data_IF_849156973872
#
_entry.id   IF_849156973872
#
_cell.length_a   1.000
_cell.length_b   1.000
_cell.length_c   1.000
_cell.angle_alpha   90.00
_cell.angle_beta   90.00
_cell.angle_gamma   90.00
#
_symmetry.space_group_name_H-M   'P 1'
#
loop_
_entity.id
_entity.type
_entity.pdbx_description
1 polymer ?
#
# COMPACT_ATOMS: atom_id res chain seq x y z
N UNK A 1 -30.69 0.26 -5.60
CA UNK A 1 -30.22 0.28 -6.73
C UNK A 1 -28.78 1.14 -6.02
N UNK A 2 -27.59 0.55 -7.24
CA UNK A 2 -26.16 0.62 -6.28
C UNK A 2 -26.06 2.09 -5.79
N UNK A 3 -25.21 2.14 -5.06
CA UNK A 3 -24.92 3.80 -4.45
C UNK A 3 -23.16 3.50 -4.42
N UNK A 4 -22.68 4.90 -4.54
CA UNK A 4 -21.39 5.20 -4.85
C UNK A 4 -21.12 6.07 -3.41
N UNK A 5 -20.57 5.85 -2.86
CA UNK A 5 -19.92 6.28 -1.33
C UNK A 5 -18.36 6.82 -1.63
N UNK A 6 -18.33 8.33 -1.47
CA UNK A 6 -17.42 8.88 -1.54
C UNK A 6 -16.83 9.40 -0.08
N UNK A 7 -15.68 8.86 0.26
CA UNK A 7 -15.14 8.79 1.59
C UNK A 7 -13.51 9.36 1.81
N UNK A 8 -13.39 10.12 2.94
CA UNK A 8 -12.22 10.68 3.22
C UNK A 8 -11.80 10.21 4.59
N UNK A 9 -11.05 9.18 4.63
CA UNK A 9 -10.47 8.65 5.75
C UNK A 9 -9.77 9.50 6.60
N UNK A 10 -9.70 9.77 8.07
CA UNK A 10 -9.12 10.40 8.76
C UNK A 10 -8.40 9.76 9.62
N UNK A 11 -8.57 8.55 9.96
CA UNK A 11 -7.87 7.30 10.79
C UNK A 11 -7.82 5.92 10.03
N UNK A 12 -6.12 5.83 10.14
CA UNK A 12 -5.92 4.74 9.78
C UNK A 12 -5.11 3.64 10.23
N UNK A 13 -5.18 2.37 10.17
CA UNK A 13 -4.78 1.14 10.93
C UNK A 13 -3.76 0.27 10.08
N UNK A 14 -3.14 -0.05 11.01
CA UNK A 14 -1.97 -1.45 10.34
C UNK A 14 -2.17 -2.74 10.83
N UNK A 15 -3.41 -3.43 10.89
CA UNK A 15 -3.78 -4.30 11.12
C UNK A 15 -5.12 -5.03 10.89
N UNK A 16 -5.87 -5.87 10.22
CA UNK A 16 -6.69 -6.23 9.93
C UNK A 16 -7.76 -6.74 11.00
N UNK A 17 -8.60 -5.90 11.97
CA UNK A 17 -9.24 -6.05 12.80
C UNK A 17 -10.91 -5.76 12.89
N UNK A 18 -11.45 -6.71 13.22
CA UNK A 18 -12.79 -6.59 13.35
C UNK A 18 -13.08 -5.58 14.49
N UNK A 19 -12.27 -5.21 15.46
CA UNK A 19 -12.43 -4.50 16.30
C UNK A 19 -12.63 -3.06 16.50
N UNK A 20 -12.12 -2.56 15.24
CA UNK A 20 -11.95 -1.28 14.62
C UNK A 20 -13.73 -0.19 14.05
N UNK A 21 -13.85 0.33 15.02
CA UNK A 21 -15.13 1.55 14.51
C UNK A 21 -14.89 1.39 12.73
N UNK A 22 -15.95 1.16 12.46
CA UNK A 22 -16.38 1.23 10.69
C UNK A 22 -16.38 2.51 10.26
N UNK A 23 -15.50 2.63 8.89
CA UNK A 23 -15.86 4.03 8.23
C UNK A 23 -16.93 4.52 7.69
N UNK A 24 -17.53 3.25 7.21
CA UNK A 24 -18.50 3.22 6.74
C UNK A 24 -19.29 1.78 6.23
N UNK A 25 -20.61 1.82 6.04
CA UNK A 25 -21.48 0.58 5.79
C UNK A 25 -21.67 0.59 4.51
N UNK A 26 -21.80 -0.37 3.69
CA UNK A 26 -21.97 -0.32 2.64
C UNK A 26 -22.84 -2.07 1.73
N UNK A 27 -23.65 -1.39 0.85
CA UNK A 27 -24.44 -3.05 0.52
C UNK A 27 -24.07 -3.47 -0.78
N UNK A 28 -23.75 -5.03 -0.34
CA UNK A 28 -23.54 -5.71 -2.11
C UNK A 28 -23.83 -4.92 -3.63
N UNK A 29 -23.01 -4.36 -3.97
CA UNK A 29 -22.96 -3.89 -5.51
C UNK A 29 -22.75 -2.30 -5.28
N UNK A 30 -22.37 -2.23 -3.96
CA UNK A 30 -22.50 -0.23 -3.99
C UNK A 30 -20.99 -0.24 -4.67
N UNK A 31 -20.56 1.39 -4.77
CA UNK A 31 -19.16 1.20 -5.19
C UNK A 31 -18.50 2.40 -4.20
N UNK A 32 -17.55 2.46 -3.73
CA UNK A 32 -16.46 2.94 -2.97
C UNK A 32 -15.48 3.83 -3.27
N UNK A 33 -15.91 5.54 -3.59
CA UNK A 33 -14.27 6.01 -4.14
C UNK A 33 -13.70 6.78 -2.58
N UNK A 34 -12.52 6.38 -2.53
CA UNK A 34 -11.83 6.85 -1.94
C UNK A 34 -9.90 7.47 -2.01
N UNK A 35 -9.51 7.71 -1.20
CA UNK A 35 -7.93 7.71 -1.36
C UNK A 35 -7.03 6.71 -0.43
N UNK A 36 -6.19 6.27 0.03
CA UNK A 36 -5.06 5.57 0.59
C UNK A 36 -4.14 6.56 0.48
N UNK A 37 -3.88 6.20 1.60
CA UNK A 37 -1.90 6.19 2.02
C UNK A 37 -1.05 5.42 1.00
N UNK A 38 0.30 5.98 0.99
CA UNK A 38 1.54 4.62 0.57
C UNK A 38 2.18 4.11 1.67
N UNK A 39 2.82 3.31 1.37
CA UNK A 39 3.55 2.32 2.18
C UNK A 39 3.96 2.83 3.67
N UNK A 40 4.87 4.31 3.24
CA UNK A 40 5.43 4.91 4.43
C UNK A 40 4.36 5.75 5.05
N UNK A 41 3.02 6.01 4.93
CA UNK A 41 1.94 6.94 5.40
C UNK A 41 2.04 8.25 5.20
N UNK A 42 2.49 8.37 3.98
CA UNK A 42 1.95 9.49 3.48
C UNK A 42 0.94 10.16 2.71
N UNK A 43 0.30 10.75 2.49
CA UNK A 43 -1.04 11.30 1.74
C UNK A 43 -0.41 11.81 -0.08
N UNK A 44 -0.98 12.88 -0.63
CA UNK A 44 -1.14 13.22 -1.61
C UNK A 44 -0.36 14.48 -1.18
N UNK A 45 -0.29 15.26 -0.55
CA UNK A 45 0.52 16.63 0.06
C UNK A 45 1.42 15.89 0.56
N UNK A 46 2.41 15.12 0.78
CA UNK A 46 3.25 14.50 1.76
C UNK A 46 3.59 14.68 2.68
N UNK A 47 2.05 15.22 3.69
CA UNK A 47 1.63 14.92 4.74
C UNK A 47 1.49 13.70 5.44
N UNK A 48 2.58 13.49 6.48
CA UNK A 48 2.89 11.86 6.65
C UNK A 48 1.55 11.60 8.13
N UNK A 49 0.53 11.53 7.55
CA UNK A 49 -0.49 10.87 8.47
C UNK A 49 -0.84 9.80 9.43
N UNK A 50 0.42 8.99 9.33
CA UNK A 50 0.53 7.48 9.58
C UNK A 50 2.20 6.92 9.87
N UNK A 51 2.76 5.80 10.62
CA UNK A 51 3.59 5.24 11.08
C UNK A 51 3.69 4.56 9.64
N UNK A 52 4.83 4.03 9.26
CA UNK A 52 5.14 3.34 8.12
C UNK A 52 4.83 2.00 8.31
N UNK A 53 3.91 1.41 7.22
CA UNK A 53 4.19 -0.08 7.32
C UNK A 53 2.43 -0.40 6.86
N UNK A 54 2.09 0.00 5.86
CA UNK A 54 1.10 -0.04 5.00
C UNK A 54 -0.02 0.10 5.49
N UNK A 55 -0.21 1.17 5.64
CA UNK A 55 -1.76 2.04 6.75
C UNK A 55 -2.88 1.38 5.84
N UNK A 56 -3.92 1.09 6.52
CA UNK A 56 -5.06 0.47 5.20
C UNK A 56 -6.31 1.58 5.67
N UNK A 57 -6.62 1.91 4.68
CA UNK A 57 -7.90 2.61 4.52
C UNK A 57 -9.27 2.02 4.64
N UNK A 58 -10.04 2.27 5.77
CA UNK A 58 -11.51 1.80 6.39
C UNK A 58 -10.99 1.41 7.81
N UNK A 59 -11.86 0.34 8.26
CA UNK A 59 -12.46 -0.60 7.47
C UNK A 59 -13.82 -0.39 7.27
N UNK A 60 -14.35 -1.18 5.88
CA UNK A 60 -15.65 -1.00 4.93
C UNK A 60 -16.36 -2.46 5.79
N UNK A 61 -17.51 -2.06 6.28
CA UNK A 61 -18.74 -2.70 6.67
C UNK A 61 -19.61 -3.54 5.62
N UNK A 62 -19.22 -4.26 4.85
CA UNK A 62 -20.10 -5.43 3.71
C UNK A 62 -21.49 -5.71 4.33
N UNK A 63 -22.77 -5.00 4.31
CA UNK A 63 -24.05 -5.64 4.37
C UNK A 63 -24.31 -6.99 4.43
N UNK A 64 -24.52 -7.58 5.38
CA UNK A 64 -25.33 -9.08 5.36
C UNK A 64 -24.12 -10.16 5.10
N UNK A 65 -22.91 -9.81 4.62
CA UNK A 65 -21.49 -10.56 5.04
C UNK A 65 -21.36 -10.95 6.11
N UNK A 66 -21.28 -12.69 5.94
CA UNK A 66 -20.71 -12.96 7.43
C UNK A 66 -19.58 -13.94 6.97
N UNK A 67 -18.96 -14.46 8.57
CA UNK A 67 -17.91 -15.10 8.79
C UNK A 67 -18.17 -16.37 7.34
N UNK A 68 -16.69 -16.31 6.82
CA UNK A 68 -17.12 -17.66 5.64
C UNK A 68 -17.75 -17.25 4.39
N UNK A 69 -17.75 -15.95 4.37
CA UNK A 69 -18.31 -15.80 2.67
C UNK A 69 -17.48 -14.65 1.88
N UNK A 70 -17.38 -15.27 0.83
CA UNK A 70 -16.79 -14.97 -0.43
C UNK A 70 -16.87 -13.26 -0.82
N UNK A 71 -15.69 -12.24 -0.53
CA UNK A 71 -16.38 -10.84 -0.87
C UNK A 71 -15.66 -10.39 -2.53
N UNK A 72 -16.09 -10.46 -3.52
CA UNK A 72 -15.54 -10.16 -4.72
C UNK A 72 -15.67 -8.50 -4.60
N UNK A 73 -14.39 -8.03 -5.03
CA UNK A 73 -14.27 -6.70 -5.08
C UNK A 73 -13.65 -6.01 -6.07
N UNK A 74 -14.46 -5.55 -7.27
CA UNK A 74 -13.77 -4.51 -8.38
C UNK A 74 -13.46 -3.49 -8.41
N UNK A 75 -11.86 -3.46 -8.97
CA UNK A 75 -11.24 -2.43 -8.96
C UNK A 75 -11.37 -1.08 -10.73
N UNK A 76 -12.64 -0.25 -10.29
CA UNK A 76 -13.52 0.30 -11.37
C UNK A 76 -12.32 1.49 -11.90
N UNK A 77 -11.84 1.97 -10.81
CA UNK A 77 -10.44 3.35 -11.25
C UNK A 77 -9.95 3.16 -10.20
N UNK A 78 -8.09 3.04 -10.87
CA UNK A 78 -7.16 3.56 -9.81
C UNK A 78 -6.06 4.30 -10.43
N UNK A 79 -6.22 5.23 -9.64
CA UNK A 79 -5.16 6.27 -10.28
C UNK A 79 -4.06 7.00 -8.68
N UNK A 80 -3.31 7.34 -10.01
CA UNK A 80 -2.33 7.77 -9.01
C UNK A 80 -2.42 9.13 -8.97
N UNK A 81 -1.85 9.59 -7.82
CA UNK A 81 -2.63 11.16 -7.23
C UNK A 81 -1.57 12.17 -6.82
N UNK A 82 0.08 11.93 -7.04
CA UNK A 82 1.02 12.43 -6.61
C UNK A 82 1.61 12.27 -8.16
N UNK A 83 3.16 13.42 -8.01
CA UNK A 83 3.98 13.24 -9.06
C UNK A 83 4.83 12.67 -8.99
N UNK A 84 5.33 12.17 -7.91
CA UNK A 84 6.61 11.35 -7.36
C UNK A 84 6.28 9.98 -6.61
N UNK A 85 6.95 9.09 -6.09
CA UNK A 85 7.24 8.02 -5.47
C UNK A 85 8.32 7.31 -5.36
N UNK A 86 8.48 6.40 -4.65
CA UNK A 86 10.21 6.12 -4.46
C UNK A 86 9.71 4.09 -4.33
N UNK A 87 11.17 4.05 -4.41
CA UNK A 87 11.40 2.34 -4.26
C UNK A 87 12.65 2.00 -2.77
N UNK A 88 12.34 1.12 -2.03
CA UNK A 88 13.46 1.30 -1.21
C UNK A 88 14.31 0.52 -2.18
N UNK A 89 15.83 0.95 -1.83
CA UNK A 89 17.02 -0.18 -2.47
C UNK A 89 17.59 -1.40 -1.69
N UNK A 90 16.37 -1.39 -0.32
CA UNK A 90 16.80 -2.36 0.51
C UNK A 90 16.11 -3.49 0.02
N UNK A 91 16.93 -5.21 0.14
CA UNK A 91 16.18 -6.23 -0.43
C UNK A 91 15.58 -6.48 1.16
N UNK A 92 14.03 -7.18 0.65
CA UNK A 92 13.12 -7.13 2.28
C UNK A 92 14.09 -8.65 2.39
N UNK A 93 14.31 -8.57 4.18
CA UNK A 93 14.65 -9.45 4.86
C UNK A 93 14.22 -10.81 5.01
N UNK A 94 12.83 -11.59 4.14
CA UNK A 94 12.24 -12.20 3.94
C UNK A 94 12.82 -12.58 3.01
N UNK A 95 13.32 -12.04 1.88
CA UNK A 95 13.63 -12.69 0.09
C UNK A 95 14.85 -13.05 0.31
N UNK A 96 15.74 -13.14 1.45
CA UNK A 96 17.40 -13.39 1.30
C UNK A 96 17.11 -14.87 2.62
N UNK A 97 18.16 -15.69 2.10
CA UNK A 97 18.09 -16.95 3.08
C UNK A 97 19.24 -16.33 4.21
N UNK A 98 18.53 -16.68 5.61
CA UNK A 98 19.66 -16.34 6.60
C UNK A 98 20.71 -16.19 6.85
N UNK A 99 21.38 -17.08 5.93
CA UNK A 99 22.71 -16.89 5.96
C UNK A 99 23.65 -15.72 5.16
N UNK A 100 23.03 -15.78 4.24
CA UNK A 100 23.13 -14.48 3.33
C UNK A 100 22.70 -12.86 3.75
N UNK A 101 21.78 -13.12 4.51
CA UNK A 101 21.33 -11.63 5.74
C UNK A 101 22.55 -11.55 5.98
N UNK A 102 23.61 -12.12 6.82
CA UNK A 102 24.96 -11.96 7.60
C UNK A 102 25.81 -11.23 6.58
N UNK A 103 26.27 -11.94 5.62
CA UNK A 103 26.66 -10.90 4.52
C UNK A 103 26.43 -9.81 3.59
N UNK A 104 25.16 -9.39 4.14
CA UNK A 104 24.48 -8.47 2.97
C UNK A 104 24.59 -7.25 4.03
N UNK A 105 23.83 -7.78 4.96
CA UNK A 105 23.81 -7.08 6.07
C UNK A 105 25.04 -6.28 7.33
N UNK A 106 25.83 -6.42 6.79
CA UNK A 106 27.24 -6.55 8.23
C UNK A 106 26.63 -5.73 9.00
N UNK A 107 26.96 -5.96 10.74
CA UNK A 107 26.66 -5.89 11.52
C UNK A 107 26.60 -4.44 12.08
N UNK A 108 27.03 -3.26 11.28
CA UNK A 108 26.74 -1.83 11.00
C UNK A 108 25.32 -1.66 10.46
N UNK A 109 24.32 -2.24 10.80
CA UNK A 109 23.04 -2.16 10.61
C UNK A 109 22.50 -0.58 11.29
N UNK A 110 22.75 0.39 10.65
CA UNK A 110 22.50 1.58 11.16
C UNK A 110 20.93 2.23 10.37
N UNK A 111 20.36 1.76 11.73
CA UNK A 111 19.53 2.16 11.69
C UNK A 111 18.90 3.90 11.72
N UNK A 112 20.25 4.41 12.29
CA UNK A 112 20.16 5.77 12.43
C UNK A 112 19.68 6.43 10.31
N UNK A 113 20.77 5.91 9.87
CA UNK A 113 20.55 6.30 8.36
C UNK A 113 19.05 5.96 7.95
N UNK A 114 18.41 5.12 8.10
CA UNK A 114 16.89 4.57 7.96
C UNK A 114 16.19 5.70 8.37
N UNK A 115 16.32 6.35 9.40
CA UNK A 115 15.29 7.58 9.93
C UNK A 115 15.84 8.81 9.34
N UNK A 116 16.97 9.56 9.34
CA UNK A 116 17.45 10.59 9.49
C UNK A 116 17.39 10.91 7.84
N UNK A 117 18.05 10.45 6.92
CA UNK A 117 17.99 11.04 5.45
C UNK A 117 16.82 9.87 4.69
N UNK A 118 17.21 8.96 4.96
CA UNK A 118 15.61 8.02 3.99
C UNK A 118 16.94 8.05 2.56
N UNK A 119 18.52 7.89 2.69
CA UNK A 119 19.04 7.70 1.77
C UNK A 119 18.76 5.93 0.79
N UNK A 120 17.87 5.27 2.04
CA UNK A 120 17.26 3.64 1.56
C UNK A 120 16.20 3.85 0.48
N UNK A 121 16.20 5.30 0.12
CA UNK A 121 14.69 5.27 -0.44
C UNK A 121 15.30 6.03 -2.33
N UNK A 122 14.79 5.34 -3.15
CA UNK A 122 14.91 5.50 -4.91
C UNK A 122 13.67 6.82 -4.89
N UNK A 123 14.33 7.56 -5.54
CA UNK A 123 13.03 8.24 -5.89
C UNK A 123 12.48 8.42 -7.24
N UNK A 124 11.27 8.36 -7.28
CA UNK A 124 11.08 8.52 -9.13
C UNK A 124 10.17 9.72 -9.03
N UNK A 125 10.29 10.26 -10.24
CA UNK A 125 9.25 10.82 -10.95
C UNK A 125 7.65 10.63 -11.49
N UNK A 126 6.76 11.33 -11.75
CA UNK A 126 5.38 10.41 -12.03
C UNK A 126 4.43 11.47 -13.27
N UNK A 127 4.90 11.37 -14.44
CA UNK A 127 4.09 12.39 -15.08
C UNK A 127 2.64 11.97 -14.87
N UNK A 128 1.54 12.49 -14.20
CA UNK A 128 0.03 12.27 -14.40
C UNK A 128 -0.51 12.52 -15.61
N UNK A 129 -0.28 13.29 -16.81
CA UNK A 129 -0.76 13.74 -17.80
C UNK A 129 -0.60 12.46 -18.54
N UNK A 130 1.22 11.98 -18.74
CA UNK A 130 1.66 10.93 -20.16
C UNK A 130 1.49 9.78 -19.13
N UNK A 131 1.12 9.44 -18.15
CA UNK A 131 0.98 8.23 -17.28
C UNK A 131 2.06 7.63 -17.01
N UNK A 132 3.43 8.06 -17.40
CA UNK A 132 4.44 7.35 -17.10
C UNK A 132 5.37 7.79 -16.08
N UNK A 133 6.29 6.93 -15.10
CA UNK A 133 7.34 7.02 -14.52
C UNK A 133 8.29 6.63 -14.78
N UNK A 134 9.76 7.83 -14.56
CA UNK A 134 10.90 7.83 -14.33
C UNK A 134 11.86 7.78 -13.16
N UNK A 135 12.53 7.14 -13.03
CA UNK A 135 13.59 6.91 -12.08
C UNK A 135 14.85 8.01 -11.79
N UNK A 136 14.59 8.50 -10.99
CA UNK A 136 15.51 10.11 -10.82
C UNK A 136 16.79 10.01 -10.81
N UNK A 137 17.23 8.50 -10.37
CA UNK A 137 18.49 7.96 -10.19
C UNK A 137 18.63 6.76 -11.20
N UNK A 138 19.99 6.12 -11.52
CA UNK A 138 20.92 6.97 -11.19
C UNK A 138 21.37 7.84 -12.42
N UNK A 139 21.40 9.23 -12.92
CA UNK A 139 21.74 10.45 -13.54
C UNK A 139 22.19 9.79 -15.01
N UNK A 140 21.43 9.41 -15.74
CA UNK A 140 22.22 8.67 -17.07
C UNK A 140 22.25 10.08 -18.60
N UNK A 141 23.19 10.74 -18.01
CA UNK A 141 23.19 12.18 -19.54
C UNK A 141 22.84 11.70 -20.65
N UNK A 142 21.94 12.31 -20.83
CA UNK A 142 20.88 11.45 -22.56
C UNK A 142 20.18 11.15 -22.35
N UNK A 143 20.22 9.93 -21.35
CA UNK A 143 19.07 8.74 -21.25
C UNK A 143 17.95 8.77 -20.37
N UNK A 144 16.75 9.26 -20.19
CA UNK A 144 15.66 8.84 -19.48
C UNK A 144 14.71 7.71 -19.58
N UNK A 145 14.56 7.10 -18.39
CA UNK A 145 14.02 5.68 -18.72
C UNK A 145 12.84 5.82 -18.27
N UNK A 146 11.57 5.90 -19.26
CA UNK A 146 10.39 5.86 -18.57
C UNK A 146 9.81 4.76 -18.83
N UNK A 147 9.17 4.64 -17.47
CA UNK A 147 8.00 3.14 -18.26
C UNK A 147 6.61 3.61 -17.73
N UNK A 148 5.83 2.83 -18.36
CA UNK A 148 3.94 3.09 -18.42
C UNK A 148 4.20 2.99 -16.68
N UNK A 149 3.00 3.82 -16.38
CA UNK A 149 2.56 3.63 -14.68
C UNK A 149 1.46 2.33 -14.75
N UNK A 150 1.85 2.00 -14.35
CA UNK A 150 0.90 0.76 -14.01
C UNK A 150 0.03 0.48 -12.19
N UNK A 151 -0.56 1.56 -12.07
CA UNK A 151 -0.93 1.40 -10.48
C UNK A 151 -1.82 0.51 -10.48
N UNK A 152 -1.61 -0.02 -8.93
CA UNK A 152 -2.22 -1.17 -8.46
C UNK A 152 -2.19 -0.89 -6.95
N UNK A 153 -3.15 -2.01 -6.07
CA UNK A 153 -3.19 -2.21 -4.92
C UNK A 153 -2.18 -3.25 -4.09
N UNK A 154 -1.40 -2.37 -3.32
CA UNK A 154 -0.18 -3.37 -3.06
C UNK A 154 -0.95 -4.84 -1.64
N UNK A 155 -1.92 -3.56 -0.99
CA UNK A 155 -2.53 -4.35 0.29
C UNK A 155 -3.62 -4.13 0.05
N UNK A 156 -4.58 -5.42 0.26
CA UNK A 156 -5.89 -5.35 0.50
C UNK A 156 -6.41 -6.44 1.32
N UNK A 157 -7.31 -6.53 1.96
CA UNK A 157 -7.78 -7.62 2.89
C UNK A 157 -8.83 -7.49 3.39
N UNK A 158 -9.59 -8.73 4.63
CA UNK A 158 -10.53 -8.55 5.04
C UNK A 158 -10.16 -9.10 6.87
N UNK A 159 -10.97 -8.33 7.81
CA UNK A 159 -10.93 -8.57 9.06
C UNK A 159 -10.37 -10.45 9.08
N UNK A 160 -9.53 -10.96 10.25
CA UNK A 160 -8.82 -12.08 9.82
C UNK A 160 -10.29 -13.24 10.89
N UNK A 161 -10.24 -14.17 10.67
CA UNK A 161 -10.92 -15.09 11.71
C UNK A 161 -10.81 -15.24 13.11
N UNK A 162 -12.01 -15.10 13.82
CA UNK A 162 -11.66 -15.16 15.06
C UNK A 162 -11.03 -13.95 15.32
N UNK A 163 -10.11 -14.20 16.84
CA UNK A 163 -9.43 -13.26 17.28
C UNK A 163 -7.92 -12.80 16.65
N UNK A 164 -7.72 -13.21 15.95
CA UNK A 164 -6.43 -13.20 15.15
C UNK A 164 -6.34 -11.82 14.52
N UNK A 165 -5.61 -11.08 14.87
CA UNK A 165 -5.85 -9.83 14.15
C UNK A 165 -3.91 -9.45 13.75
N UNK A 166 -4.02 -9.56 12.34
CA UNK A 166 -2.59 -9.64 11.67
C UNK A 166 -2.34 -8.52 11.27
N UNK A 167 -1.06 -7.85 11.44
CA UNK A 167 -0.48 -6.65 10.69
C UNK A 167 -0.87 -6.67 9.20
N UNK A 168 -0.87 -5.50 8.67
CA UNK A 168 -0.64 -5.20 6.72
C UNK A 168 0.52 -5.52 6.42
N UNK A 169 1.76 -6.29 7.10
CA UNK A 169 2.81 -6.54 6.27
C UNK A 169 3.10 -7.89 5.90
N UNK A 170 2.27 -9.15 6.71
CA UNK A 170 2.13 -10.28 5.91
C UNK A 170 1.10 -10.14 5.33
N UNK A 171 1.07 -11.25 4.02
CA UNK A 171 -0.23 -12.00 3.88
C UNK A 171 -0.65 -13.07 4.44
N UNK A 172 -1.97 -13.35 4.17
CA UNK A 172 -2.98 -14.70 4.50
C UNK A 172 -3.93 -14.94 4.11
N UNK A 173 -4.59 -16.05 4.46
CA UNK A 173 -6.42 -16.39 3.80
C UNK A 173 -7.26 -14.51 4.24
N UNK A 174 -7.22 -13.67 5.08
CA UNK A 174 -7.52 -12.50 5.03
C UNK A 174 -7.17 -11.47 3.94
N UNK A 175 -6.41 -11.81 2.74
CA UNK A 175 -5.50 -10.73 2.14
C UNK A 175 -4.37 -10.71 2.76
N UNK A 176 -4.05 -8.89 2.53
CA UNK A 176 -3.01 -8.53 3.31
C UNK A 176 -2.01 -7.73 2.13
N UNK A 177 -0.71 -8.05 2.26
CA UNK A 177 0.27 -6.93 1.58
C UNK A 177 0.76 -8.40 0.72
N UNK A 178 -0.21 -8.02 -0.53
CA UNK A 178 -0.29 -9.18 -1.96
C UNK A 178 0.81 -8.85 -2.60
N UNK A 179 0.66 -7.82 -2.70
CA UNK A 179 1.90 -7.25 -3.71
C UNK A 179 1.69 -7.36 -5.06
N UNK A 180 0.51 -8.09 -5.58
CA UNK A 180 0.10 -8.99 -6.82
C UNK A 180 0.19 -7.76 -7.83
N UNK A 181 1.18 -7.72 -8.78
CA UNK A 181 0.67 -6.84 -9.68
C UNK A 181 -0.53 -6.28 -10.55
N UNK A 182 -1.35 -7.58 -10.63
CA UNK A 182 -2.56 -7.74 -11.29
C UNK A 182 -3.67 -7.74 -10.49
N UNK A 183 -3.49 -6.93 -9.43
CA UNK A 183 -4.75 -5.86 -8.29
C UNK A 183 -5.20 -4.86 -8.82
N UNK A 184 -5.75 -4.66 -10.26
CA UNK A 184 -5.40 -3.05 -10.82
C UNK A 184 -6.64 -2.96 -11.92
N UNK A 185 -7.07 -1.98 -12.61
CA UNK A 185 -8.19 -2.07 -13.30
C UNK A 185 -8.62 -3.16 -14.68
#
# INVERSE_FOLDING_TARGET
MPTTHEIVATTYYRTFSKSYPVLATIQPGDSVVTKTLDSGGQDLHDEHLHETGNPLTGPFYVEGAEPGDSISVKLDTLALNRDWGYTSIRLGLVALNPDHVAEVFSNDYKMDLVRKDRSDLLPWDIDLERNVVSARYPESPGQVREFPAQPMLGCIGVAAEGDFTPTSGPSGSWGGNIDYNMIRE
#
